data_IF_327544653834
#
_entry.id   IF_327544653834
#
_cell.length_a   1.000
_cell.length_b   1.000
_cell.length_c   1.000
_cell.angle_alpha   90.00
_cell.angle_beta   90.00
_cell.angle_gamma   90.00
#
_symmetry.space_group_name_H-M   'P 1'
#
loop_
_entity.id
_entity.type
_entity.pdbx_description
1 polymer ?
#
# COMPACT_ATOMS: atom_id res chain seq x y z
N UNK A 1 15.19 -9.13 3.47
CA UNK A 1 13.70 -8.68 3.56
C UNK A 1 12.78 -9.48 2.71
N UNK A 2 11.64 -9.65 3.86
CA UNK A 2 10.39 -10.81 2.57
C UNK A 2 8.93 -9.44 3.02
N UNK A 3 8.16 -9.46 2.18
CA UNK A 3 7.25 -8.71 2.03
C UNK A 3 5.92 -9.14 0.77
N UNK A 4 4.87 -8.99 1.08
CA UNK A 4 3.85 -9.38 -0.02
C UNK A 4 4.26 -8.51 -1.76
N UNK A 5 3.46 -8.60 -2.05
CA UNK A 5 2.88 -7.71 -3.62
C UNK A 5 1.42 -7.84 -4.01
N UNK A 6 0.85 -7.06 -4.71
CA UNK A 6 -0.11 -7.05 -4.93
C UNK A 6 -0.94 -8.41 -6.20
N UNK A 7 -1.28 -8.75 -6.04
CA UNK A 7 -2.11 -9.47 -7.03
C UNK A 7 -3.57 -9.21 -7.55
N UNK A 8 -3.90 -8.71 -9.31
CA UNK A 8 -4.94 -8.66 -9.59
C UNK A 8 -5.82 -9.73 -9.98
N UNK A 9 -5.15 -10.99 -9.63
CA UNK A 9 -6.01 -12.64 -10.38
C UNK A 9 -4.95 -13.47 -10.62
N UNK A 10 -4.68 -14.61 -9.66
CA UNK A 10 -4.97 -15.85 -10.03
C UNK A 10 -4.85 -16.46 -8.56
N UNK A 11 -5.70 -17.67 -8.17
CA UNK A 11 -5.23 -18.43 -7.12
C UNK A 11 -4.61 -19.64 -7.39
N UNK A 12 -3.94 -19.70 -8.08
CA UNK A 12 -2.78 -20.82 -8.74
C UNK A 12 -1.46 -20.48 -7.84
N UNK A 13 -1.27 -21.25 -6.67
CA UNK A 13 -0.11 -21.43 -6.08
C UNK A 13 0.78 -20.76 -6.56
N UNK A 14 1.15 -19.89 -6.00
CA UNK A 14 2.96 -19.20 -5.83
C UNK A 14 3.04 -18.51 -4.81
N UNK A 15 3.61 -18.40 -3.74
CA UNK A 15 4.07 -17.06 -2.35
C UNK A 15 4.11 -16.01 -3.49
N UNK A 16 3.36 -15.10 -2.54
CA UNK A 16 3.20 -13.55 -3.20
C UNK A 16 4.42 -12.72 -2.51
N UNK A 17 5.14 -13.41 -1.50
CA UNK A 17 6.59 -13.18 -1.02
C UNK A 17 7.40 -12.86 -2.21
N UNK A 18 7.95 -11.43 -2.04
CA UNK A 18 9.13 -11.51 -2.87
C UNK A 18 10.26 -10.98 -1.86
N UNK A 19 11.69 -11.83 -1.92
CA UNK A 19 12.35 -11.65 -1.05
C UNK A 19 13.78 -10.54 -1.71
N UNK A 20 14.10 -9.62 -0.87
CA UNK A 20 15.40 -8.68 -1.12
C UNK A 20 16.09 -9.07 -0.13
N UNK A 21 17.25 -8.92 -1.05
CA UNK A 21 18.90 -9.14 -0.34
C UNK A 21 19.68 -7.92 -0.34
N UNK A 22 20.71 -7.81 0.55
CA UNK A 22 21.06 -6.29 0.49
C UNK A 22 21.76 -5.68 1.40
N UNK A 23 22.14 -4.25 2.03
CA UNK A 23 22.29 -3.15 2.69
C UNK A 23 21.05 -2.69 3.30
N UNK A 24 20.79 -2.50 4.43
CA UNK A 24 19.41 -2.04 4.80
C UNK A 24 19.09 -0.81 3.85
N UNK A 25 19.65 -0.20 3.29
CA UNK A 25 19.34 1.24 2.34
C UNK A 25 19.27 0.77 1.38
N UNK A 26 19.87 -0.51 0.68
CA UNK A 26 19.52 -1.12 -0.82
C UNK A 26 18.08 -1.72 -0.52
N UNK A 27 17.81 -2.62 0.23
CA UNK A 27 16.97 -3.22 0.52
C UNK A 27 15.76 -2.71 0.37
N UNK A 28 15.59 -1.20 1.18
CA UNK A 28 14.16 -0.16 1.31
C UNK A 28 14.43 0.44 -0.23
N UNK A 29 15.29 0.62 -0.72
CA UNK A 29 15.32 1.68 -2.24
C UNK A 29 14.39 0.71 -2.87
N UNK A 30 14.86 -0.86 -2.72
CA UNK A 30 14.24 -2.10 -3.68
C UNK A 30 13.00 -2.24 -3.38
N UNK A 31 12.55 -1.99 -2.21
CA UNK A 31 11.28 -2.41 -1.68
C UNK A 31 10.02 -1.18 -2.38
N UNK A 32 10.50 0.38 -2.06
CA UNK A 32 10.41 0.95 -2.42
C UNK A 32 10.12 1.26 -3.96
N UNK A 33 10.92 0.84 -4.91
CA UNK A 33 10.67 0.80 -6.42
C UNK A 33 9.81 -0.22 -6.40
N UNK A 34 9.71 -1.41 -5.93
CA UNK A 34 8.59 -2.36 -6.05
C UNK A 34 7.53 -2.30 -5.85
N UNK A 35 7.11 -1.26 -4.91
CA UNK A 35 6.00 -0.97 -4.52
C UNK A 35 5.55 0.37 -5.66
N UNK A 36 5.98 1.20 -6.32
CA UNK A 36 6.15 1.94 -6.88
C UNK A 36 5.69 1.65 -8.82
N UNK A 37 6.36 0.52 -8.94
CA UNK A 37 5.54 -0.18 -10.16
C UNK A 37 4.81 -0.79 -10.13
N UNK A 38 4.24 -0.98 -8.65
CA UNK A 38 3.08 -2.51 -8.26
C UNK A 38 1.74 -1.56 -9.37
N UNK A 39 0.96 -2.48 -9.79
CA UNK A 39 -0.20 -1.97 -10.41
C UNK A 39 -1.15 -1.51 -10.06
N UNK A 40 -1.64 -0.18 -10.18
CA UNK A 40 -3.00 0.15 -9.81
C UNK A 40 -4.36 0.45 -10.95
N UNK A 41 -5.69 -0.31 -10.55
CA UNK A 41 -6.49 -0.55 -11.81
C UNK A 41 -7.81 0.64 -10.59
N UNK A 42 -7.90 1.97 -11.40
CA UNK A 42 -9.36 2.74 -11.20
C UNK A 42 -10.74 2.62 -12.13
N UNK A 43 -11.63 2.47 -12.02
CA UNK A 43 -12.71 1.56 -12.55
C UNK A 43 -13.26 2.94 -12.07
N UNK A 44 -14.49 3.97 -13.02
CA UNK A 44 -15.88 4.50 -12.95
C UNK A 44 -16.36 4.34 -14.17
N UNK A 45 -17.49 4.50 -13.99
CA UNK A 45 -18.64 5.14 -15.18
C UNK A 45 -19.26 6.44 -15.22
N UNK A 46 -18.84 7.15 -16.33
CA UNK A 46 -19.43 8.54 -16.69
C UNK A 46 -20.70 8.20 -18.04
N UNK A 47 -21.57 9.13 -17.35
CA UNK A 47 -22.50 9.16 -18.54
C UNK A 47 -22.22 9.83 -19.88
N UNK A 48 -22.33 9.66 -21.04
CA UNK A 48 -22.53 10.11 -22.44
C UNK A 48 -23.63 10.62 -22.89
N UNK A 49 -23.46 11.58 -23.34
CA UNK A 49 -25.27 12.23 -23.65
C UNK A 49 -24.90 13.73 -25.09
N UNK A 50 -23.48 13.39 -25.44
CA UNK A 50 -23.12 14.45 -26.92
C UNK A 50 -23.25 13.25 -28.22
N UNK A 51 -23.35 14.20 -29.11
CA UNK A 51 -22.99 13.21 -30.42
C UNK A 51 -21.51 13.11 -30.95
N UNK A 52 -20.66 13.68 -30.37
CA UNK A 52 -19.37 13.29 -30.72
C UNK A 52 -18.70 11.93 -30.01
N UNK A 53 -17.76 11.86 -30.44
CA UNK A 53 -16.37 10.85 -29.83
C UNK A 53 -16.18 11.80 -28.62
N UNK A 54 -15.73 11.55 -27.52
CA UNK A 54 -14.94 12.09 -26.84
C UNK A 54 -13.23 11.68 -27.24
N UNK A 55 -12.43 13.01 -26.72
CA UNK A 55 -11.15 12.94 -27.19
C UNK A 55 -10.15 12.40 -25.97
N UNK A 56 -9.67 11.34 -26.45
CA UNK A 56 -8.29 10.88 -25.50
C UNK A 56 -6.61 11.15 -25.37
N UNK A 57 -6.69 12.57 -26.65
CA UNK A 57 -5.11 12.18 -26.75
C UNK A 57 -4.12 12.91 -26.08
N UNK A 58 -4.87 13.56 -24.72
CA UNK A 58 -4.06 14.24 -24.02
C UNK A 58 -3.79 13.37 -23.00
N UNK A 59 -4.02 11.82 -22.67
CA UNK A 59 -3.84 11.33 -21.63
C UNK A 59 -2.75 11.05 -21.87
N UNK A 60 -1.57 10.96 -20.79
CA UNK A 60 -0.28 10.75 -20.70
C UNK A 60 0.09 9.08 -20.58
N UNK A 61 0.89 8.74 -21.34
CA UNK A 61 1.57 7.83 -22.31
C UNK A 61 2.02 6.58 -21.23
N UNK A 62 2.11 7.21 -20.19
CA UNK A 62 2.13 6.13 -18.84
C UNK A 62 0.91 5.55 -18.42
N UNK A 63 -0.03 6.13 -18.56
CA UNK A 63 -1.72 5.49 -18.06
C UNK A 63 -2.60 4.66 -19.67
N UNK A 64 -2.58 3.80 -18.92
CA UNK A 64 -3.40 2.49 -20.15
C UNK A 64 -4.49 2.65 -19.47
N UNK A 65 -5.52 3.27 -20.47
CA UNK A 65 -6.90 3.88 -20.51
C UNK A 65 -8.16 2.43 -21.52
N UNK A 66 -8.64 1.46 -20.53
CA UNK A 66 -9.53 1.05 -21.44
C UNK A 66 -10.66 1.39 -21.45
N UNK A 67 -11.66 1.74 -22.12
CA UNK A 67 -12.64 2.42 -22.54
C UNK A 67 -14.04 1.10 -22.60
N UNK A 68 -15.01 0.86 -22.31
CA UNK A 68 -15.99 -0.24 -22.31
C UNK A 68 -17.87 0.70 -22.49
N UNK A 69 -18.64 0.77 -23.81
CA UNK A 69 -19.88 0.93 -23.79
C UNK A 69 -20.24 0.18 -22.67
N UNK A 70 -21.22 0.23 -21.89
CA UNK A 70 -22.36 -0.12 -20.91
C UNK A 70 -23.33 -0.69 -21.95
N UNK A 71 -23.81 1.08 -21.87
CA UNK A 71 -24.90 1.04 -22.61
C UNK A 71 -24.62 2.43 -23.60
N UNK A 72 -25.70 2.88 -24.43
CA UNK A 72 -25.64 3.77 -25.36
C UNK A 72 -24.99 5.44 -25.02
N UNK A 73 -25.50 5.29 -23.60
CA UNK A 73 -25.29 6.25 -22.61
C UNK A 73 -24.76 6.29 -21.54
N UNK A 74 -23.51 5.14 -21.61
CA UNK A 74 -22.83 4.54 -20.16
C UNK A 74 -21.78 4.64 -20.62
N UNK A 75 -20.47 4.92 -20.25
CA UNK A 75 -19.20 4.50 -20.51
C UNK A 75 -18.71 3.99 -19.35
N UNK A 76 -17.78 2.71 -19.13
CA UNK A 76 -17.14 2.47 -18.06
C UNK A 76 -15.71 2.71 -18.93
N UNK A 77 -14.54 3.41 -17.50
CA UNK A 77 -13.33 3.74 -17.80
C UNK A 77 -12.53 2.76 -16.88
N UNK A 78 -11.51 2.12 -17.41
CA UNK A 78 -10.56 1.36 -16.70
C UNK A 78 -9.57 2.05 -16.99
N UNK A 79 -8.84 2.78 -15.97
CA UNK A 79 -7.62 3.05 -15.70
C UNK A 79 -6.56 2.58 -15.09
N UNK A 80 -5.23 2.18 -15.93
CA UNK A 80 -4.30 1.12 -15.24
C UNK A 80 -3.10 1.64 -15.15
N UNK A 81 -2.47 1.92 -14.36
CA UNK A 81 -1.01 3.08 -13.99
C UNK A 81 -0.15 2.25 -13.20
N UNK A 82 1.06 2.65 -12.68
CA UNK A 82 2.30 2.42 -11.29
C UNK A 82 0.88 3.25 -9.98
N UNK A 83 1.66 2.87 -9.20
CA UNK A 83 1.25 3.05 -7.64
C UNK A 83 2.12 4.16 -7.33
N UNK A 84 2.96 4.33 -7.90
CA UNK A 84 3.97 5.64 -7.60
C UNK A 84 3.60 6.55 -7.91
N UNK A 85 2.20 7.02 -9.02
CA UNK A 85 1.87 8.34 -9.93
C UNK A 85 0.74 8.18 -9.88
N UNK A 86 0.36 8.61 -8.12
CA UNK A 86 -0.97 8.35 -8.07
C UNK A 86 -1.43 10.33 -8.41
N UNK A 87 -0.44 10.82 -8.59
CA UNK A 87 -0.83 12.28 -9.44
C UNK A 87 -1.03 12.25 -11.15
N UNK A 88 -0.34 11.65 -11.29
CA UNK A 88 -0.62 11.39 -12.91
C UNK A 88 -2.00 10.91 -13.15
N UNK A 89 -2.02 9.81 -12.41
CA UNK A 89 -3.56 8.86 -11.85
C UNK A 89 -4.94 9.74 -12.31
N UNK A 90 -4.79 10.87 -10.92
CA UNK A 90 -5.73 12.14 -11.07
C UNK A 90 -6.05 12.53 -11.77
N UNK A 91 -4.61 13.12 -12.23
CA UNK A 91 -5.08 14.52 -13.81
C UNK A 91 -5.46 13.62 -14.95
N UNK A 92 -4.82 12.09 -15.04
CA UNK A 92 -5.62 11.79 -16.30
C UNK A 92 -7.37 11.51 -15.92
N UNK A 93 -7.32 10.80 -14.21
CA UNK A 93 -8.59 10.91 -14.10
C UNK A 93 -9.87 12.43 -14.81
N UNK A 94 -9.31 13.48 -14.34
CA UNK A 94 -10.01 14.61 -14.51
C UNK A 94 -9.96 15.07 -15.92
N UNK A 95 -8.93 14.38 -16.41
CA UNK A 95 -9.08 14.85 -18.06
C UNK A 95 -10.01 14.01 -18.78
N UNK A 96 -10.10 12.56 -18.25
CA UNK A 96 -11.27 12.04 -19.14
C UNK A 96 -12.47 12.43 -18.88
N UNK A 97 -13.04 12.98 -17.75
CA UNK A 97 -14.22 13.70 -16.72
C UNK A 97 -14.28 15.04 -17.53
N UNK A 98 -13.19 15.84 -18.15
CA UNK A 98 -13.65 17.39 -19.06
C UNK A 98 -14.27 16.66 -20.09
N UNK A 99 -13.73 15.58 -20.85
CA UNK A 99 -14.00 15.32 -22.29
C UNK A 99 -15.89 15.14 -21.71
N UNK A 100 -16.43 14.88 -20.85
CA UNK A 100 -17.77 14.24 -20.88
C UNK A 100 -18.70 15.82 -20.34
N UNK A 101 -18.29 16.78 -20.25
CA UNK A 101 -19.06 17.93 -19.75
C UNK A 101 -20.26 17.69 -18.80
N UNK A 102 -19.57 17.03 -17.82
CA UNK A 102 -20.77 16.87 -16.66
C UNK A 102 -20.82 18.00 -15.83
N UNK A 103 -21.74 18.01 -15.22
CA UNK A 103 -22.06 19.21 -13.93
C UNK A 103 -20.34 18.93 -13.02
N UNK A 104 -20.38 20.15 -13.13
CA UNK A 104 -19.62 20.64 -11.90
C UNK A 104 -19.58 19.79 -10.38
N UNK A 105 -20.88 19.67 -10.27
CA UNK A 105 -21.17 19.20 -8.89
C UNK A 105 -21.78 17.65 -9.21
N UNK A 106 -21.25 16.93 -10.62
CA UNK A 106 -21.56 15.73 -10.57
C UNK A 106 -20.95 14.58 -9.64
N UNK A 107 -21.35 13.93 -8.74
CA UNK A 107 -20.39 12.87 -7.78
C UNK A 107 -19.90 11.61 -8.95
N UNK A 108 -18.52 11.68 -8.84
CA UNK A 108 -17.57 11.17 -9.40
C UNK A 108 -17.36 9.92 -8.65
N UNK A 109 -17.77 8.43 -8.26
CA UNK A 109 -17.43 7.62 -8.04
C UNK A 109 -16.44 6.75 -8.54
N UNK A 110 -15.21 6.54 -8.03
CA UNK A 110 -14.39 5.62 -8.92
C UNK A 110 -14.23 4.49 -7.71
N UNK A 111 -13.92 3.47 -8.00
CA UNK A 111 -13.57 2.22 -7.12
C UNK A 111 -12.01 1.56 -7.54
N UNK A 112 -11.37 0.55 -7.20
CA UNK A 112 -10.47 -0.32 -7.11
C UNK A 112 -10.90 -1.57 -6.16
N UNK A 113 -9.93 -2.37 -6.76
CA UNK A 113 -10.40 -3.83 -5.71
C UNK A 113 -8.46 -4.52 -6.36
N UNK A 114 -8.44 -5.07 -4.72
CA UNK A 114 -6.81 -5.77 -5.40
C UNK A 114 -7.18 -6.87 -4.00
N UNK A 115 -6.38 -7.85 -3.90
CA UNK A 115 -6.12 -8.88 -3.20
C UNK A 115 -5.36 -8.45 -1.31
N UNK A 116 -5.30 -9.34 -0.63
CA UNK A 116 -4.51 -9.17 0.43
C UNK A 116 -4.58 -10.54 1.08
N UNK A 117 -3.80 -10.77 2.02
CA UNK A 117 -4.21 -11.49 3.15
C UNK A 117 -4.91 -11.80 4.19
N UNK A 118 -5.35 -12.90 4.89
CA UNK A 118 -6.50 -13.13 5.57
C UNK A 118 -5.98 -12.34 6.89
N UNK A 119 -5.28 -11.83 7.83
CA UNK A 119 -4.46 -11.28 8.47
C UNK A 119 -4.35 -9.72 8.49
N UNK A 120 -4.28 -9.08 7.61
CA UNK A 120 -5.00 -7.72 6.90
C UNK A 120 -6.39 -7.61 6.57
N UNK A 121 -7.41 -8.55 6.49
CA UNK A 121 -8.68 -8.47 6.34
C UNK A 121 -9.38 -8.36 8.16
N UNK A 122 -8.91 -9.60 8.38
CA UNK A 122 -9.08 -9.69 10.27
C UNK A 122 -8.73 -8.47 11.17
N UNK A 123 -7.31 -7.69 10.63
CA UNK A 123 -6.65 -6.27 11.32
C UNK A 123 -7.93 -5.15 10.85
N UNK A 124 -9.25 -5.47 9.68
CA UNK A 124 -9.38 -3.98 9.49
C UNK A 124 -11.13 -4.37 10.01
N UNK A 125 -11.24 -5.79 10.12
CA UNK A 125 -12.95 -5.93 10.25
C UNK A 125 -13.14 -5.94 11.93
N UNK A 126 -11.91 -6.79 12.44
CA UNK A 126 -12.04 -6.77 14.19
C UNK A 126 -10.90 -6.29 14.72
N UNK A 127 -9.78 -5.48 14.28
CA UNK A 127 -8.78 -6.04 14.87
C UNK A 127 -7.97 -4.58 15.58
N UNK A 128 -6.97 -4.29 15.60
CA UNK A 128 -6.58 -3.06 15.84
C UNK A 128 -6.44 -1.79 14.74
N UNK A 129 -6.73 -2.18 13.64
CA UNK A 129 -6.83 -1.14 12.30
C UNK A 129 -8.37 -0.81 12.05
N UNK A 130 -9.16 -1.31 12.68
CA UNK A 130 -10.49 -0.84 12.22
C UNK A 130 -10.82 0.41 12.86
N UNK A 131 -10.91 1.31 14.01
CA UNK A 131 -10.65 2.31 14.24
C UNK A 131 -9.65 3.20 13.00
N UNK A 132 -9.09 3.18 12.72
CA UNK A 132 -8.32 3.96 11.98
C UNK A 132 -8.53 3.60 10.54
N UNK A 133 -9.44 2.83 9.89
CA UNK A 133 -9.88 2.76 9.30
C UNK A 133 -11.22 3.31 9.07
N UNK A 134 -11.96 3.16 10.02
CA UNK A 134 -13.02 3.72 9.90
C UNK A 134 -12.95 5.40 9.75
N UNK A 135 -12.37 5.92 10.32
CA UNK A 135 -12.14 7.05 10.53
C UNK A 135 -11.27 7.77 8.99
N UNK A 136 -10.19 7.54 8.89
CA UNK A 136 -9.81 7.28 6.76
C UNK A 136 -11.04 7.30 6.19
N UNK A 137 -12.01 6.02 6.08
CA UNK A 137 -12.85 6.24 4.78
C UNK A 137 -13.87 7.17 5.56
N UNK A 138 -14.43 8.00 6.64
CA UNK A 138 -15.33 8.48 6.98
C UNK A 138 -15.05 9.77 6.31
N UNK A 139 -13.59 10.48 6.76
CA UNK A 139 -12.73 11.71 6.36
C UNK A 139 -12.93 11.57 4.74
N UNK A 140 -12.42 10.75 4.15
CA UNK A 140 -12.29 10.74 2.65
C UNK A 140 -13.42 10.41 1.89
N UNK A 141 -15.10 10.07 2.66
CA UNK A 141 -15.82 9.83 1.60
C UNK A 141 -16.04 8.27 1.11
N UNK A 142 -15.09 7.56 1.52
CA UNK A 142 -15.27 5.97 0.88
C UNK A 142 -15.02 5.04 1.48
N UNK A 143 -16.29 4.05 0.64
CA UNK A 143 -17.48 2.92 1.10
C UNK A 143 -15.67 1.99 0.97
N UNK A 144 -15.55 0.81 2.22
CA UNK A 144 -14.51 -0.23 1.75
C UNK A 144 -15.43 -1.56 1.98
N UNK A 145 -15.48 -2.31 1.14
CA UNK A 145 -16.51 -3.67 1.50
C UNK A 145 -15.00 -5.37 1.27
N UNK A 146 -15.34 -4.93 2.47
CA UNK A 146 -13.85 -6.35 2.66
C UNK A 146 -14.85 -7.55 2.24
N UNK A 147 -14.12 -8.40 1.58
CA UNK A 147 -14.88 -9.83 1.48
C UNK A 147 -13.59 -10.92 1.79
N UNK A 148 -14.52 -11.83 2.82
CA UNK A 148 -13.75 -12.55 3.64
C UNK A 148 -13.56 -13.92 2.41
N UNK A 149 -13.98 -14.29 1.77
CA UNK A 149 -14.29 -15.20 1.24
C UNK A 149 -13.36 -14.98 -0.35
N UNK A 150 -13.35 -14.44 -0.61
CA UNK A 150 -12.32 -13.76 -1.80
C UNK A 150 -10.87 -13.33 -2.17
N UNK A 151 -10.57 -12.89 -0.23
CA UNK A 151 -9.40 -12.13 0.27
C UNK A 151 -9.20 -10.75 -0.33
N UNK A 152 -10.64 -10.41 -1.33
CA UNK A 152 -10.35 -9.22 -2.22
C UNK A 152 -10.84 -8.41 -1.27
N UNK A 153 -10.18 -6.89 -1.28
CA UNK A 153 -11.23 -5.47 -0.60
C UNK A 153 -11.66 -4.85 -2.15
N UNK A 154 -12.27 -4.27 -2.11
CA UNK A 154 -13.50 -3.18 -3.04
C UNK A 154 -13.42 -1.42 -1.92
N UNK A 155 -12.60 -0.66 -2.92
CA UNK A 155 -12.77 0.78 -2.22
C UNK A 155 -14.17 1.04 -3.20
N UNK A 156 -14.65 2.13 -2.56
CA UNK A 156 -15.33 3.01 -3.72
C UNK A 156 -15.73 4.51 -3.36
N UNK A 157 -15.49 5.78 -3.64
CA UNK A 157 -15.62 6.67 -3.52
C UNK A 157 -15.00 8.12 -4.35
N UNK A 158 -14.62 8.93 -3.93
CA UNK A 158 -13.32 9.71 -4.75
C UNK A 158 -12.03 9.58 -5.21
N UNK A 159 -12.17 9.47 -6.07
CA UNK A 159 -10.06 9.37 -6.80
C UNK A 159 -9.54 9.35 -5.93
N UNK A 160 -9.17 10.46 -4.77
CA UNK A 160 -8.55 10.78 -3.95
C UNK A 160 -8.22 10.13 -2.98
N UNK A 161 -9.37 9.73 -2.15
CA UNK A 161 -9.43 9.23 -1.62
C UNK A 161 -9.57 7.05 -1.29
N UNK A 162 -9.63 7.13 -3.09
CA UNK A 162 -9.46 5.81 -2.64
C UNK A 162 -8.14 5.33 -2.83
N UNK A 163 -7.15 6.22 -3.70
CA UNK A 163 -6.08 5.88 -3.76
C UNK A 163 -5.00 5.72 -2.33
N UNK A 164 -5.46 6.86 -1.43
CA UNK A 164 -5.15 7.09 -0.25
C UNK A 164 -5.24 5.96 0.67
N UNK A 165 -6.60 5.03 1.07
CA UNK A 165 -7.27 4.29 1.67
C UNK A 165 -6.39 2.77 1.07
N UNK A 166 -5.99 2.87 -0.32
CA UNK A 166 -5.34 1.67 -0.66
C UNK A 166 -4.13 1.57 -0.19
N UNK A 167 -3.49 2.92 -0.11
CA UNK A 167 -2.16 3.06 0.06
C UNK A 167 -2.08 2.89 1.67
N UNK A 168 -3.22 3.19 2.73
CA UNK A 168 -3.06 2.70 3.93
C UNK A 168 -3.11 1.17 3.98
N UNK A 169 -3.96 0.51 3.39
CA UNK A 169 -4.52 -0.83 3.81
C UNK A 169 -3.01 -1.66 2.91
N UNK A 170 -2.25 -1.58 2.10
CA UNK A 170 -1.43 -1.66 1.69
C UNK A 170 0.13 -1.91 3.05
N UNK A 171 -0.13 -0.48 3.40
CA UNK A 171 0.81 -0.13 4.67
C UNK A 171 0.67 -1.60 5.47
N UNK A 172 -0.45 -1.97 5.76
CA UNK A 172 -0.67 -2.79 6.65
C UNK A 172 0.44 -4.15 6.33
N UNK A 173 0.98 -4.74 5.31
CA UNK A 173 1.72 -5.42 4.59
C UNK A 173 2.41 -6.65 5.38
N UNK A 174 2.67 -7.58 5.73
CA UNK A 174 3.46 -8.13 6.66
C UNK A 174 4.68 -7.90 6.41
N UNK A 175 5.60 -7.67 6.77
CA UNK A 175 6.84 -7.72 6.58
C UNK A 175 7.96 -8.86 7.34
N UNK A 176 9.07 -9.55 7.61
CA UNK A 176 9.79 -10.24 7.98
C UNK A 176 11.74 -9.29 7.52
N UNK A 177 12.49 -8.86 8.21
CA UNK A 177 13.86 -8.87 8.03
C UNK A 177 14.38 -9.84 8.60
N UNK A 178 15.80 -11.02 8.05
CA UNK A 178 16.50 -11.47 8.55
C UNK A 178 17.76 -11.69 8.32
N UNK A 179 18.64 -11.77 9.69
CA UNK A 179 19.87 -11.28 9.34
C UNK A 179 20.67 -12.51 10.51
N UNK A 180 21.76 -12.83 9.92
CA UNK A 180 23.19 -13.27 11.09
C UNK A 180 23.82 -12.60 12.10
N UNK A 181 23.71 -12.99 13.57
CA UNK A 181 24.60 -12.27 14.43
C UNK A 181 25.38 -13.04 15.38
N UNK A 182 26.39 -12.86 15.84
CA UNK A 182 27.59 -13.59 16.41
C UNK A 182 26.94 -13.73 18.07
N UNK A 183 26.70 -15.38 18.41
CA UNK A 183 26.08 -15.85 19.83
C UNK A 183 27.13 -14.58 20.52
N UNK A 184 28.59 -14.37 20.33
CA UNK A 184 29.04 -13.92 21.92
C UNK A 184 28.95 -12.27 21.56
N UNK A 185 27.83 -11.65 20.22
CA UNK A 185 27.62 -9.91 20.56
C UNK A 185 26.59 -9.78 21.03
N UNK A 186 25.50 -11.14 21.50
CA UNK A 186 24.20 -11.23 21.55
C UNK A 186 23.98 -11.33 23.15
N UNK A 187 23.81 -9.93 23.46
CA UNK A 187 23.50 -9.64 25.09
C UNK A 187 22.28 -8.75 25.56
N UNK A 188 21.30 -8.68 24.09
CA UNK A 188 19.80 -7.52 24.36
C UNK A 188 18.63 -8.75 24.92
N UNK A 189 18.55 -7.35 25.26
CA UNK A 189 17.19 -7.85 26.30
C UNK A 189 15.73 -7.52 24.83
N UNK A 190 15.54 -8.34 24.11
CA UNK A 190 14.36 -8.65 23.12
C UNK A 190 12.98 -7.81 23.40
N UNK A 191 12.85 -8.19 24.79
CA UNK A 191 11.64 -7.84 25.34
C UNK A 191 11.55 -6.14 24.69
N UNK A 192 12.26 -5.71 25.93
CA UNK A 192 12.40 -4.31 25.83
C UNK A 192 13.06 -3.87 24.05
N UNK A 193 13.12 -4.20 23.00
CA UNK A 193 13.66 -3.79 21.99
C UNK A 193 12.19 -4.16 20.72
N UNK A 194 11.39 -5.41 21.51
CA UNK A 194 10.26 -5.36 20.85
C UNK A 194 9.15 -4.34 20.86
N UNK A 195 9.00 -4.06 22.47
CA UNK A 195 8.30 -2.67 22.96
C UNK A 195 8.70 -1.57 22.28
N UNK A 196 9.93 -0.97 22.15
CA UNK A 196 10.70 -0.02 22.01
C UNK A 196 9.93 0.29 20.42
N UNK A 197 10.44 -1.07 19.62
CA UNK A 197 10.57 -0.25 17.74
C UNK A 197 9.12 -0.99 17.67
N UNK A 198 7.66 -1.31 18.51
CA UNK A 198 6.91 -2.24 17.72
C UNK A 198 6.75 -3.23 17.01
N UNK A 199 7.81 -4.17 17.46
CA UNK A 199 8.30 -5.28 15.90
C UNK A 199 8.30 -6.60 17.23
N UNK A 200 8.18 -7.86 16.29
CA UNK A 200 8.40 -9.33 17.20
C UNK A 200 9.78 -9.94 16.38
N UNK A 201 9.97 -10.44 17.14
CA UNK A 201 11.62 -10.45 17.12
C UNK A 201 11.72 -12.01 17.43
N UNK A 202 12.91 -12.92 16.45
CA UNK A 202 12.16 -14.69 16.75
C UNK A 202 14.19 -15.12 16.49
N UNK A 203 14.47 -15.76 17.61
CA UNK A 203 15.71 -15.72 17.35
C UNK A 203 16.10 -17.55 17.38
N UNK A 204 17.28 -18.28 16.04
CA UNK A 204 17.39 -19.37 16.26
C UNK A 204 18.60 -19.68 16.13
N UNK A 205 19.29 -20.35 17.05
CA UNK A 205 20.54 -21.21 16.81
C UNK A 205 21.06 -22.14 15.74
N UNK A 206 21.67 -21.67 14.98
CA UNK A 206 22.30 -22.49 13.44
C UNK A 206 23.19 -23.86 13.83
N UNK A 207 22.67 -24.82 13.15
CA UNK A 207 23.11 -25.92 13.82
C UNK A 207 24.18 -26.40 13.77
N UNK A 208 25.38 -25.34 12.82
CA UNK A 208 26.59 -25.66 12.28
C UNK A 208 27.66 -24.95 12.64
N UNK A 209 26.97 -24.02 13.21
CA UNK A 209 27.71 -22.96 13.58
C UNK A 209 27.11 -22.65 15.38
N UNK A 210 27.83 -23.66 16.31
CA UNK A 210 27.51 -23.16 17.81
C UNK A 210 27.86 -21.61 18.24
N UNK A 211 27.98 -20.49 17.38
CA UNK A 211 28.62 -19.18 17.06
C UNK A 211 27.65 -18.21 16.38
N UNK A 212 26.77 -18.82 16.11
CA UNK A 212 25.63 -17.75 15.16
C UNK A 212 24.47 -17.92 15.66
N UNK A 213 23.90 -16.99 15.85
CA UNK A 213 22.27 -16.76 16.06
C UNK A 213 21.33 -16.24 14.37
N UNK A 214 20.33 -16.98 13.99
CA UNK A 214 19.43 -16.47 12.82
C UNK A 214 18.58 -15.60 13.89
N UNK A 215 18.35 -14.43 13.22
CA UNK A 215 17.69 -12.90 13.76
C UNK A 215 16.22 -12.82 12.91
N UNK A 216 15.56 -13.04 12.67
CA UNK A 216 13.94 -12.11 12.59
C UNK A 216 13.19 -11.21 12.88
N UNK A 217 13.16 -10.13 12.18
CA UNK A 217 12.43 -9.30 13.05
C UNK A 217 11.24 -9.26 11.71
N UNK A 218 9.74 -8.79 12.53
CA UNK A 218 8.56 -8.72 11.77
C UNK A 218 7.85 -7.68 12.26
N UNK A 219 7.37 -7.27 11.57
CA UNK A 219 6.16 -5.84 11.73
C UNK A 219 5.80 -6.02 10.66
N UNK A 220 4.55 -4.50 10.24
CA UNK A 220 4.13 -4.05 8.78
C UNK A 220 5.16 -3.19 8.33
N UNK A 221 4.44 -3.13 6.50
CA UNK A 221 5.14 -2.41 6.00
C UNK A 221 5.17 -0.13 6.66
N UNK A 222 3.71 -0.02 6.88
CA UNK A 222 3.96 1.03 7.43
C UNK A 222 4.82 1.12 8.82
N UNK A 223 5.27 -0.51 9.43
CA UNK A 223 6.15 0.77 10.34
C UNK A 223 7.86 -0.06 10.12
N UNK A 224 8.02 -0.26 8.51
CA UNK A 224 9.45 -0.47 7.85
C UNK A 224 10.75 0.20 8.63
N UNK A 225 10.52 1.36 9.08
CA UNK A 225 11.50 2.22 9.76
C UNK A 225 12.10 1.95 11.12
N UNK A 226 11.04 1.49 11.71
CA UNK A 226 11.14 0.88 13.16
C UNK A 226 11.72 -0.71 12.60
N UNK A 227 11.41 -1.59 11.81
CA UNK A 227 12.50 -2.44 11.41
C UNK A 227 14.29 -2.53 11.63
N UNK A 228 14.21 -1.15 10.26
CA UNK A 228 15.45 -1.16 10.30
C UNK A 228 16.44 -0.36 11.40
N UNK A 229 15.52 0.55 12.09
CA UNK A 229 16.13 0.85 13.28
C UNK A 229 16.21 -0.44 14.58
N UNK A 230 15.39 -1.22 14.48
CA UNK A 230 15.43 -2.24 15.41
C UNK A 230 16.69 -3.33 15.26
N UNK A 231 17.16 -3.47 14.05
CA UNK A 231 18.39 -4.04 13.33
C UNK A 231 19.48 -3.44 13.95
N UNK A 232 19.64 -2.28 13.83
CA UNK A 232 20.91 -1.56 13.69
C UNK A 232 21.13 -1.20 15.32
N UNK A 233 20.20 -1.41 15.73
CA UNK A 233 20.15 -0.58 17.28
C UNK A 233 20.68 -2.22 18.15
N UNK A 234 20.33 -3.69 17.47
CA UNK A 234 20.82 -4.97 17.69
C UNK A 234 21.89 -5.39 17.57
N UNK A 235 22.53 -4.77 16.68
CA UNK A 235 24.04 -5.08 15.77
C UNK A 235 24.88 -3.88 16.41
N UNK A 236 24.42 -2.93 17.34
CA UNK A 236 24.98 -1.75 17.57
C UNK A 236 25.36 -0.73 16.82
N UNK A 237 25.09 -0.44 16.16
CA UNK A 237 25.38 0.27 14.58
C UNK A 237 24.86 1.66 14.93
N UNK A 238 25.01 2.91 14.10
CA UNK A 238 24.92 4.19 14.63
C UNK A 238 23.28 4.01 14.01
N UNK A 239 22.33 4.61 14.67
CA UNK A 239 21.24 5.15 14.18
C UNK A 239 20.90 5.79 12.52
N UNK A 240 20.10 5.19 11.64
CA UNK A 240 20.63 5.66 10.43
C UNK A 240 19.24 6.82 10.47
N UNK A 241 19.06 7.75 9.65
CA UNK A 241 17.71 8.52 9.42
C UNK A 241 17.71 8.39 8.38
N UNK A 242 16.81 7.37 8.39
CA UNK A 242 16.00 6.96 6.89
C UNK A 242 14.61 8.11 6.81
N UNK A 243 14.73 8.26 5.55
CA UNK A 243 13.59 9.33 4.92
C UNK A 243 12.13 8.87 5.60
N UNK A 244 11.52 9.44 5.27
CA UNK A 244 10.22 9.36 5.71
C UNK A 244 9.12 8.14 4.96
N UNK A 245 8.57 7.01 5.84
CA UNK A 245 7.67 6.21 5.13
C UNK A 245 6.82 6.56 3.93
N UNK A 246 6.47 6.26 2.93
CA UNK A 246 5.51 6.66 1.93
C UNK A 246 4.11 6.68 2.73
N UNK A 247 3.70 5.82 3.62
CA UNK A 247 2.78 5.53 4.18
C UNK A 247 1.86 6.28 5.52
N UNK A 248 3.32 7.32 5.62
CA UNK A 248 2.85 8.21 6.71
C UNK A 248 2.13 9.34 6.75
N UNK A 249 1.67 10.03 5.52
CA UNK A 249 0.89 10.72 4.75
C UNK A 249 -0.26 10.62 5.22
N UNK A 250 -0.76 9.65 5.80
CA UNK A 250 -2.27 9.34 6.47
C UNK A 250 -2.78 9.64 7.62
N UNK A 251 -1.75 10.41 8.26
CA UNK A 251 -1.88 11.44 9.87
C UNK A 251 -1.98 12.77 9.64
N UNK A 252 -0.93 13.06 8.88
CA UNK A 252 -0.70 14.78 8.58
C UNK A 252 -1.79 15.89 8.10
N UNK A 253 -3.05 15.19 7.86
CA UNK A 253 -3.99 15.96 7.93
C UNK A 253 -4.62 16.76 8.38
N UNK A 254 -4.68 16.36 10.00
CA UNK A 254 -4.80 16.51 11.19
C UNK A 254 -4.36 18.24 11.66
N UNK A 255 -3.64 18.69 11.30
CA UNK A 255 -3.47 20.14 11.71
C UNK A 255 -3.22 20.88 10.79
N UNK A 256 -3.77 21.33 9.77
CA UNK A 256 -4.38 22.87 9.30
C UNK A 256 -5.46 22.74 8.39
N UNK A 257 -6.44 22.68 9.14
CA UNK A 257 -7.72 23.27 9.07
C UNK A 257 -8.30 24.06 10.11
N UNK A 258 -7.49 25.20 10.70
CA UNK A 258 -7.98 25.81 11.73
C UNK A 258 -7.49 27.50 10.70
N UNK A 259 -8.53 28.23 10.82
CA UNK A 259 -7.73 30.10 9.95
C UNK A 259 -7.86 29.64 8.42
N UNK A 260 -9.25 29.72 7.83
CA UNK A 260 -9.38 31.18 7.57
C UNK A 260 -11.14 30.68 6.83
#
# INVERSE_FOLDING_TARGET
MRFGLLNLGDVANKSDQVSISGSPRNIENARRCLRAISPVIITFDLPWIFPYEPDFTQIPAEIAVTIRVVTPTLYSFIVRANAGDDQIVLHSINLIIEQFHIPKDFPIITSTYFNVKDDIISSLQNGKDTLRLQRLAQHYKVEVQLQNLSQQIQIHGPSNGVLLLRKFILGLSSITLSFDVPLRDFHLDIERIQKEFDVSIYSKKKNNANEILAISIKSVEDNIMNVLRAREFMLGEAMTNYPDNEYIVLETTQCTSNYE
#
